data_IF_700791015636
#
_entry.id   IF_700791015636
#
_cell.length_a   1.000
_cell.length_b   1.000
_cell.length_c   1.000
_cell.angle_alpha   90.00
_cell.angle_beta   90.00
_cell.angle_gamma   90.00
#
_symmetry.space_group_name_H-M   'P 1'
#
loop_
_entity.id
_entity.type
_entity.pdbx_description
1 polymer ?
#
# COMPACT_ATOMS: atom_id res chain seq x y z
N UNK A 1 4.12 -9.39 -16.61
CA UNK A 1 4.46 -10.33 -15.39
C UNK A 1 4.49 -9.62 -14.21
N UNK A 2 3.83 -10.23 -13.12
CA UNK A 2 4.04 -9.05 -11.96
C UNK A 2 5.47 -8.75 -11.46
N UNK A 3 5.55 -7.81 -10.61
CA UNK A 3 6.99 -7.18 -10.01
C UNK A 3 7.78 -8.38 -8.92
N UNK A 4 8.92 -9.00 -9.93
CA UNK A 4 9.38 -9.78 -8.71
C UNK A 4 10.39 -9.13 -7.97
N UNK A 5 9.20 -9.48 -6.38
CA UNK A 5 10.15 -9.20 -5.18
C UNK A 5 11.54 -9.44 -4.88
N UNK A 6 11.92 -10.72 -5.45
CA UNK A 6 13.27 -11.00 -4.94
C UNK A 6 14.77 -10.44 -6.06
N UNK A 7 13.92 -9.51 -7.10
CA UNK A 7 15.07 -8.87 -8.05
C UNK A 7 15.77 -7.92 -6.98
N UNK A 8 17.05 -8.10 -7.17
CA UNK A 8 17.97 -6.74 -6.64
C UNK A 8 17.42 -5.36 -7.13
N UNK A 9 16.74 -5.26 -8.81
CA UNK A 9 16.57 -3.99 -9.44
C UNK A 9 15.28 -3.26 -8.58
N UNK A 10 14.47 -4.29 -8.01
CA UNK A 10 13.20 -3.72 -7.42
C UNK A 10 13.73 -3.54 -6.22
N UNK A 11 14.99 -3.38 -5.91
CA UNK A 11 15.39 -3.50 -4.20
C UNK A 11 15.30 -1.73 -3.64
N UNK A 12 15.15 -0.76 -4.74
CA UNK A 12 15.32 0.95 -4.46
C UNK A 12 13.86 1.19 -5.23
N UNK A 13 12.90 0.43 -5.77
CA UNK A 13 11.39 1.00 -6.24
C UNK A 13 10.78 1.45 -5.16
N UNK A 14 10.68 1.04 -3.83
CA UNK A 14 9.94 1.76 -2.38
C UNK A 14 11.13 2.40 -1.54
N UNK A 15 11.86 2.61 -1.59
CA UNK A 15 13.02 3.56 -0.57
C UNK A 15 13.16 4.99 -0.99
N UNK A 16 12.55 5.22 -2.03
CA UNK A 16 12.94 6.89 -1.83
C UNK A 16 11.59 8.18 -1.80
N UNK A 17 10.84 7.44 -1.62
CA UNK A 17 9.62 7.80 -0.77
C UNK A 17 9.36 8.17 0.75
N UNK A 18 9.07 9.18 1.24
CA UNK A 18 8.44 9.07 2.65
C UNK A 18 6.82 8.87 2.29
N UNK A 19 5.94 8.51 3.34
CA UNK A 19 4.71 8.44 3.53
C UNK A 19 4.46 9.96 3.08
N UNK A 20 3.24 9.77 2.58
CA UNK A 20 2.05 10.70 2.54
C UNK A 20 1.67 11.64 3.68
N UNK A 21 1.51 13.00 3.69
CA UNK A 21 1.07 13.70 5.05
C UNK A 21 -0.69 13.31 5.58
N UNK A 22 -1.30 13.05 4.10
CA UNK A 22 -2.52 12.56 3.93
C UNK A 22 -2.42 11.23 4.49
N UNK A 23 -1.16 10.11 4.92
CA UNK A 23 -1.70 9.36 5.13
C UNK A 23 -0.95 9.37 6.65
N UNK A 24 -0.19 10.06 6.81
CA UNK A 24 0.09 10.78 8.26
C UNK A 24 -0.97 11.02 9.15
N UNK A 25 -1.20 11.80 8.52
CA UNK A 25 -2.69 12.55 9.36
C UNK A 25 -4.04 12.22 9.72
N UNK A 26 -4.24 11.49 8.40
CA UNK A 26 -5.74 10.23 8.97
C UNK A 26 -4.97 9.14 9.95
N UNK A 27 -3.89 8.38 9.84
CA UNK A 27 -3.26 7.49 10.96
C UNK A 27 -3.48 8.24 12.25
N UNK A 28 -3.03 9.56 12.67
CA UNK A 28 -2.91 9.89 13.84
C UNK A 28 -4.62 10.71 14.12
N UNK A 29 -4.99 10.77 13.19
CA UNK A 29 -6.61 11.35 13.89
C UNK A 29 -7.65 9.84 14.55
N UNK A 30 -7.45 8.71 13.89
CA UNK A 30 -7.67 7.67 14.17
C UNK A 30 -7.18 6.51 15.45
N UNK A 31 -5.82 6.67 14.97
CA UNK A 31 -5.10 5.78 16.05
C UNK A 31 -4.27 6.48 16.76
N UNK A 32 -4.04 6.20 18.36
CA UNK A 32 -2.40 6.80 18.92
C UNK A 32 -1.24 5.32 18.81
N UNK A 33 -0.41 6.03 18.20
CA UNK A 33 0.69 5.25 17.92
C UNK A 33 1.70 5.42 18.25
N UNK A 34 1.63 6.98 19.82
CA UNK A 34 2.78 6.79 21.19
C UNK A 34 2.86 6.19 21.51
N UNK A 35 3.86 5.26 22.34
CA UNK A 35 4.17 5.00 22.91
C UNK A 35 3.76 2.95 22.87
N UNK A 36 3.71 3.06 21.18
CA UNK A 36 3.00 1.40 21.21
C UNK A 36 4.22 0.83 20.06
N UNK A 37 4.23 -1.04 20.77
CA UNK A 37 4.84 -1.77 19.77
C UNK A 37 3.81 -1.79 18.55
N UNK A 38 4.70 -1.80 17.40
CA UNK A 38 3.98 -1.69 15.87
C UNK A 38 4.64 -3.20 15.04
N UNK A 39 3.59 -4.02 14.50
CA UNK A 39 4.38 -4.24 13.34
C UNK A 39 3.45 -3.65 12.00
N UNK A 40 4.48 -4.31 10.98
CA UNK A 40 4.24 -3.26 9.35
C UNK A 40 4.32 -4.66 8.49
N UNK A 41 3.36 -5.13 8.76
CA UNK A 41 3.27 -6.80 7.72
C UNK A 41 3.15 -6.28 6.06
N UNK A 42 4.69 -7.04 4.88
CA UNK A 42 4.76 -6.51 4.16
C UNK A 42 5.59 -5.60 4.25
N UNK A 43 6.25 -4.97 4.74
CA UNK A 43 6.91 -3.73 5.20
C UNK A 43 7.56 -3.11 3.72
N UNK A 44 7.86 -3.66 3.07
CA UNK A 44 8.45 -3.53 1.62
C UNK A 44 10.28 -2.68 1.60
N UNK A 45 10.21 -1.47 1.27
CA UNK A 45 11.64 -0.88 1.58
C UNK A 45 11.21 -0.47 3.17
N UNK A 46 10.59 -0.30 3.99
CA UNK A 46 9.97 0.40 5.35
C UNK A 46 9.96 1.85 4.98
N UNK A 47 9.03 2.27 4.46
CA UNK A 47 9.03 3.28 4.28
C UNK A 47 7.79 4.08 5.65
N UNK A 48 6.55 2.47 5.52
CA UNK A 48 5.46 2.85 6.77
C UNK A 48 6.41 2.74 7.86
N UNK A 49 7.10 1.73 7.74
CA UNK A 49 8.11 1.44 8.86
C UNK A 49 8.54 2.46 10.02
N UNK A 50 9.23 3.49 9.21
CA UNK A 50 9.84 4.46 9.05
C UNK A 50 8.64 5.82 9.85
N UNK A 51 7.45 5.93 9.06
CA UNK A 51 6.60 6.83 9.88
C UNK A 51 6.01 6.59 10.75
N UNK A 52 5.88 4.96 11.42
CA UNK A 52 5.11 5.08 12.31
C UNK A 52 6.03 4.78 13.71
N UNK A 53 7.49 5.11 13.05
CA UNK A 53 8.44 5.24 14.23
C UNK A 53 8.41 6.75 14.69
N UNK A 54 8.43 7.69 13.49
CA UNK A 54 8.50 8.99 13.78
C UNK A 54 7.04 9.42 14.53
N UNK A 55 5.87 8.79 14.13
CA UNK A 55 4.38 9.02 14.73
C UNK A 55 5.00 8.70 16.57
N UNK A 56 6.44 8.01 16.95
CA UNK A 56 6.28 8.12 18.61
C UNK A 56 5.78 6.30 18.91
N UNK A 57 5.87 5.37 18.05
CA UNK A 57 6.26 3.91 18.21
C UNK A 57 7.34 3.65 19.12
N UNK A 58 7.03 2.91 20.45
CA UNK A 58 8.52 2.69 20.87
C UNK A 58 9.17 1.60 20.42
N UNK A 59 8.54 0.77 19.48
CA UNK A 59 9.17 -0.24 18.64
C UNK A 59 8.16 -0.38 17.33
N UNK A 60 8.89 -0.62 16.39
CA UNK A 60 8.26 -1.12 15.14
C UNK A 60 8.94 -2.13 14.34
N UNK A 61 8.09 -2.88 14.45
CA UNK A 61 9.21 -4.41 13.48
C UNK A 61 8.72 -4.71 11.96
N UNK A 62 9.36 -4.47 11.27
CA UNK A 62 9.01 -4.81 10.02
C UNK A 62 9.02 -5.98 9.48
N UNK A 63 8.36 -6.57 8.94
CA UNK A 63 7.97 -7.98 8.58
C UNK A 63 7.70 -7.92 6.89
N UNK A 64 8.89 -8.76 6.03
CA UNK A 64 8.32 -9.44 4.59
C UNK A 64 9.16 -10.26 4.61
N UNK A 65 8.74 -11.07 3.09
CA UNK A 65 8.67 -12.57 2.64
C UNK A 65 9.82 -11.96 1.40
N UNK A 66 10.36 -10.95 1.67
CA UNK A 66 11.55 -10.97 0.60
C UNK A 66 12.81 -10.42 0.93
N UNK A 67 13.96 -10.93 1.17
CA UNK A 67 15.14 -10.49 2.11
C UNK A 67 15.35 -9.24 1.21
N UNK A 68 15.52 -8.88 -0.50
CA UNK A 68 15.91 -7.70 -1.12
C UNK A 68 15.10 -6.72 -0.11
N UNK A 69 13.72 -6.76 0.03
CA UNK A 69 13.30 -5.38 0.29
C UNK A 69 13.42 -5.45 1.86
N UNK A 70 13.97 -6.26 2.55
CA UNK A 70 14.20 -6.11 4.09
C UNK A 70 15.78 -5.52 3.82
N UNK A 71 16.72 -6.08 3.09
CA UNK A 71 17.99 -5.30 2.80
C UNK A 71 17.62 -3.31 2.88
N UNK A 72 16.72 -3.03 1.53
CA UNK A 72 16.40 -2.09 1.14
C UNK A 72 15.77 -1.18 2.70
N UNK A 73 14.94 -1.74 3.17
CA UNK A 73 14.59 -1.58 4.52
C UNK A 73 15.25 -1.30 5.45
N UNK A 74 16.30 -1.98 6.00
CA UNK A 74 17.12 -1.71 6.96
C UNK A 74 18.46 -0.16 6.26
N UNK A 75 18.66 -0.35 5.47
CA UNK A 75 19.42 0.51 4.98
C UNK A 75 18.71 2.02 4.94
N UNK A 76 17.27 2.38 4.87
CA UNK A 76 16.28 3.38 4.87
C UNK A 76 16.26 4.10 6.59
N UNK A 77 16.20 2.66 6.85
CA UNK A 77 15.79 2.76 8.61
C UNK A 77 17.44 2.94 9.14
N UNK A 78 18.20 2.67 8.48
CA UNK A 78 19.88 2.35 9.74
C UNK A 78 20.10 3.54 10.79
N UNK A 79 19.65 4.90 10.97
CA UNK A 79 19.77 5.56 11.67
C UNK A 79 18.78 5.47 13.00
N UNK A 80 17.84 4.74 12.78
CA UNK A 80 16.53 4.60 13.94
C UNK A 80 16.58 3.29 13.85
N UNK A 81 16.93 3.30 15.41
CA UNK A 81 17.19 2.40 16.42
C UNK A 81 16.42 1.69 17.14
N UNK A 82 15.28 1.78 16.84
CA UNK A 82 13.84 0.85 17.51
C UNK A 82 13.12 0.48 16.48
N UNK A 83 13.42 0.61 15.19
CA UNK A 83 13.12 -0.22 14.15
C UNK A 83 13.84 -1.70 13.72
N UNK A 84 12.97 -2.53 13.40
CA UNK A 84 13.43 -3.86 13.57
C UNK A 84 13.28 -4.73 12.10
N UNK A 85 13.89 -5.50 11.46
CA UNK A 85 13.12 -6.21 10.42
C UNK A 85 13.29 -7.52 10.30
N UNK A 86 11.97 -8.37 10.18
CA UNK A 86 12.44 -9.52 9.99
C UNK A 86 11.84 -10.07 8.93
N UNK A 87 12.57 -11.84 8.23
CA UNK A 87 12.33 -12.34 7.38
C UNK A 87 10.99 -13.25 7.99
N UNK A 88 9.49 -12.70 7.46
CA UNK A 88 8.70 -13.54 7.59
C UNK A 88 7.32 -13.23 6.47
N UNK A 89 6.08 -13.94 6.58
CA UNK A 89 5.15 -13.24 5.55
C UNK A 89 3.76 -13.64 6.45
N UNK A 90 2.85 -12.91 5.90
CA UNK A 90 1.68 -12.56 6.24
C UNK A 90 0.67 -13.81 7.27
N UNK A 91 1.25 -14.50 6.78
CA UNK A 91 0.39 -15.98 7.35
C UNK A 91 1.48 -16.66 8.28
N UNK A 92 2.85 -16.34 8.74
CA UNK A 92 3.61 -16.75 9.66
C UNK A 92 4.66 -15.68 9.54
N UNK A 93 4.39 -14.44 10.81
CA UNK A 93 5.11 -13.38 10.62
C UNK A 93 6.48 -13.63 11.82
N UNK A 94 6.52 -14.70 12.39
CA UNK A 94 7.25 -15.38 13.32
C UNK A 94 7.64 -14.45 14.88
N UNK A 95 6.70 -13.58 14.99
CA UNK A 95 6.62 -12.83 16.25
C UNK A 95 5.56 -13.15 17.25
N UNK A 96 5.99 -13.56 18.41
CA UNK A 96 5.04 -13.83 19.39
C UNK A 96 3.50 -13.76 19.48
N UNK A 97 2.94 -14.42 20.55
CA UNK A 97 1.61 -14.21 20.67
C UNK A 97 2.07 -12.80 21.53
N UNK A 98 0.58 -12.42 21.02
CA UNK A 98 0.26 -10.67 22.29
C UNK A 98 1.23 -9.88 22.38
N UNK A 99 2.41 -9.76 20.79
CA UNK A 99 3.32 -9.03 20.71
C UNK A 99 3.27 -7.36 21.09
N UNK A 100 2.23 -7.11 20.09
CA UNK A 100 2.13 -5.93 19.75
C UNK A 100 0.66 -5.28 19.57
N UNK A 101 0.53 -3.95 19.96
CA UNK A 101 -0.30 -3.08 20.11
C UNK A 101 -0.69 -2.84 18.36
N UNK A 102 -0.45 -2.70 17.38
CA UNK A 102 -0.87 -2.51 16.30
C UNK A 102 -0.30 -2.96 14.95
N UNK A 103 -1.16 -3.54 14.29
CA UNK A 103 -0.41 -4.30 12.83
C UNK A 103 -0.67 -3.12 11.77
N UNK A 104 -0.36 -3.15 10.76
CA UNK A 104 -0.58 -2.51 9.72
C UNK A 104 -0.33 -3.39 8.32
N UNK A 105 -1.02 -3.71 7.82
CA UNK A 105 -0.60 -4.25 6.44
C UNK A 105 -1.51 -3.51 5.52
N UNK A 106 -0.51 -2.94 4.66
CA UNK A 106 -0.76 -2.01 3.20
C UNK A 106 -0.29 -2.43 2.06
N UNK A 107 -1.15 -2.17 1.15
CA UNK A 107 -0.69 -2.78 -0.15
C UNK A 107 -0.07 -3.96 -0.39
N UNK A 108 -1.00 -5.10 0.66
CA UNK A 108 -0.34 -6.29 1.10
C UNK A 108 -2.18 -7.61 0.10
N UNK A 109 -3.23 -7.25 1.09
CA UNK A 109 -4.14 -8.19 0.66
C UNK A 109 -4.59 -9.13 -0.59
N UNK A 110 -4.27 -7.59 -1.47
CA UNK A 110 -4.42 -8.33 -2.88
C UNK A 110 -3.48 -9.16 -3.07
N UNK A 111 -2.23 -9.49 -2.50
CA UNK A 111 -1.20 -9.92 -3.19
C UNK A 111 -1.43 -11.87 -1.84
N UNK A 112 -2.73 -12.02 -1.56
CA UNK A 112 -2.86 -12.93 -0.66
C UNK A 112 -3.86 -13.69 -1.18
N UNK A 113 -4.30 -15.00 -0.99
CA UNK A 113 -5.03 -15.88 -1.56
C UNK A 113 -6.30 -16.39 -0.51
N UNK A 114 -5.39 -15.74 0.89
CA UNK A 114 -5.96 -16.88 2.09
C UNK A 114 -6.16 -15.55 2.96
N UNK A 115 -7.43 -15.11 3.39
CA UNK A 115 -7.23 -12.91 4.10
C UNK A 115 -7.65 -14.24 5.75
N UNK A 116 -8.18 -15.13 5.96
CA UNK A 116 -8.33 -15.83 6.96
C UNK A 116 -7.13 -16.67 7.97
N UNK A 117 -6.07 -16.93 7.36
CA UNK A 117 -4.94 -17.16 7.44
C UNK A 117 -4.39 -15.79 7.87
N UNK A 118 -4.00 -15.28 7.23
CA UNK A 118 -3.68 -13.62 7.21
C UNK A 118 -4.06 -12.68 8.69
N UNK A 119 -5.32 -12.30 8.98
CA UNK A 119 -5.80 -12.17 9.91
C UNK A 119 -5.98 -12.91 10.82
N UNK A 120 -6.04 -14.42 11.11
CA UNK A 120 -5.67 -15.33 12.12
C UNK A 120 -3.87 -14.63 13.00
N UNK A 121 -3.15 -14.75 11.98
CA UNK A 121 -2.27 -14.25 12.37
C UNK A 121 -2.08 -13.16 12.67
N UNK A 122 -2.30 -11.70 12.31
CA UNK A 122 -2.42 -10.65 12.73
C UNK A 122 -3.39 -10.72 14.20
N UNK A 123 -4.23 -11.54 14.24
CA UNK A 123 -4.87 -11.85 15.67
C UNK A 123 -4.44 -11.94 16.88
N UNK A 124 -3.20 -13.18 16.22
CA UNK A 124 -2.31 -14.36 17.10
C UNK A 124 -1.17 -12.91 18.02
N UNK A 125 -0.78 -12.14 17.09
CA UNK A 125 0.55 -11.23 17.30
C UNK A 125 -0.40 -9.93 18.28
N UNK A 126 -1.49 -9.98 18.25
CA UNK A 126 -2.16 -8.65 18.32
C UNK A 126 -2.02 -8.72 20.31
N UNK A 127 -2.16 -7.95 20.91
CA UNK A 127 -2.63 -7.76 22.27
C UNK A 127 -4.12 -7.89 22.66
N UNK A 128 -4.90 -8.11 23.35
CA UNK A 128 -6.16 -8.23 23.34
C UNK A 128 -6.49 -6.58 23.11
N UNK A 129 -7.59 -6.40 22.63
CA UNK A 129 -7.94 -4.96 22.50
C UNK A 129 -7.27 -4.30 21.42
N UNK A 130 -5.80 -4.58 20.83
CA UNK A 130 -4.88 -4.01 19.88
C UNK A 130 -6.04 -3.94 18.41
N UNK A 131 -5.03 -2.99 17.96
CA UNK A 131 -5.92 -2.44 16.28
C UNK A 131 -4.97 -3.11 15.17
N UNK A 132 -5.54 -3.51 14.41
CA UNK A 132 -5.37 -3.95 13.35
C UNK A 132 -6.11 -2.81 11.63
N UNK A 133 -4.86 -2.42 11.41
CA UNK A 133 -5.27 -1.72 10.16
C UNK A 133 -4.20 -1.75 8.93
N UNK A 134 -5.72 -2.19 7.88
CA UNK A 134 -6.00 -3.08 6.75
C UNK A 134 -6.02 -1.75 5.54
N UNK A 135 -4.81 -1.23 4.64
CA UNK A 135 -5.05 -0.17 3.37
C UNK A 135 -4.87 -0.90 2.26
N UNK A 136 -5.75 -1.27 1.27
CA UNK A 136 -6.12 -2.10 0.11
C UNK A 136 -6.57 -0.67 -0.94
N UNK A 137 -6.74 -0.97 -2.15
CA UNK A 137 -8.07 -0.85 -2.99
C UNK A 137 -8.62 -1.66 -3.31
N UNK A 138 -9.86 -1.22 -3.00
CA UNK A 138 -11.08 -2.09 -3.39
C UNK A 138 -11.10 -1.87 -4.85
N UNK A 139 -12.08 -3.10 -5.65
CA UNK A 139 -12.47 -2.84 -7.19
C UNK A 139 -12.97 -1.65 -7.54
N UNK A 140 -13.78 -0.88 -6.63
CA UNK A 140 -14.36 0.57 -6.69
C UNK A 140 -13.64 1.40 -7.36
N UNK A 141 -12.02 1.48 -5.47
CA UNK A 141 -11.49 2.56 -5.81
C UNK A 141 -10.27 2.45 -7.15
N UNK A 142 -10.08 1.04 -7.69
CA UNK A 142 -9.62 0.74 -8.63
C UNK A 142 -9.85 1.65 -9.86
N UNK A 143 -11.29 1.31 -9.87
CA UNK A 143 -12.38 2.01 -11.50
C UNK A 143 -12.79 3.24 -11.48
N UNK A 144 -12.42 3.89 -10.06
CA UNK A 144 -12.49 5.34 -10.14
C UNK A 144 -12.78 6.10 -11.23
N UNK A 145 -13.30 6.82 -12.10
CA UNK A 145 -13.21 7.64 -13.17
C UNK A 145 -12.12 8.20 -13.12
N UNK A 146 -11.34 8.94 -14.30
CA UNK A 146 -10.36 9.47 -14.75
C UNK A 146 -10.67 11.15 -14.37
N UNK A 147 -9.63 11.88 -13.77
CA UNK A 147 -10.00 13.63 -13.45
C UNK A 147 -7.98 14.04 -13.51
N UNK A 148 -8.39 15.38 -13.13
CA UNK A 148 -6.89 15.60 -13.28
C UNK A 148 -5.94 15.23 -12.11
N UNK A 149 -6.79 14.36 -10.97
CA UNK A 149 -5.75 13.84 -9.62
C UNK A 149 -5.60 12.38 -10.15
N UNK A 150 -6.61 11.59 -10.61
CA UNK A 150 -6.71 10.39 -10.38
C UNK A 150 -6.47 9.48 -11.83
N UNK A 151 -5.02 9.54 -12.36
CA UNK A 151 -4.80 9.42 -13.87
C UNK A 151 -4.93 7.68 -13.86
N UNK A 152 -5.09 7.15 -13.01
CA UNK A 152 -5.09 5.42 -13.03
C UNK A 152 -6.51 5.18 -13.98
N UNK A 153 -7.57 5.80 -13.27
CA UNK A 153 -8.92 6.12 -14.30
C UNK A 153 -9.08 6.32 -15.85
N UNK A 154 -7.72 7.06 -16.47
CA UNK A 154 -7.56 7.17 -17.86
C UNK A 154 -7.10 5.55 -18.40
N UNK A 155 -6.69 4.91 -17.71
CA UNK A 155 -5.66 3.94 -17.89
C UNK A 155 -7.45 2.84 -18.60
N UNK A 156 -7.68 2.93 -17.54
CA UNK A 156 -9.14 1.68 -17.85
C UNK A 156 -10.01 2.37 -18.79
N UNK A 157 -10.12 3.83 -19.24
CA UNK A 157 -10.84 4.67 -20.22
C UNK A 157 -10.57 3.68 -22.02
N UNK A 158 -8.70 4.33 -21.90
CA UNK A 158 -8.46 3.98 -22.88
C UNK A 158 -8.24 2.35 -23.29
N UNK A 159 -7.94 1.30 -22.35
CA UNK A 159 -7.47 0.07 -22.17
C UNK A 159 -8.64 -0.58 -21.38
N UNK A 160 -10.14 -0.58 -21.67
CA UNK A 160 -11.10 -1.31 -20.44
C UNK A 160 -10.63 -2.87 -20.42
N UNK A 161 -9.62 -4.06 -21.10
CA UNK A 161 -9.52 -4.74 -20.68
C UNK A 161 -8.61 -5.16 -19.16
N UNK A 162 -7.65 -4.07 -19.18
CA UNK A 162 -7.44 -4.03 -17.92
C UNK A 162 -7.87 -3.75 -16.87
N UNK A 163 -9.27 -3.71 -16.60
CA UNK A 163 -10.33 -3.60 -15.54
C UNK A 163 -10.67 -5.13 -14.76
N UNK A 164 -10.50 -5.87 -15.83
CA UNK A 164 -10.97 -7.15 -15.33
C UNK A 164 -9.47 -7.85 -14.39
N UNK A 165 -8.45 -7.80 -14.53
CA UNK A 165 -6.92 -7.98 -14.31
C UNK A 165 -6.83 -7.32 -12.89
N UNK A 166 -7.12 -5.78 -12.75
CA UNK A 166 -7.26 -5.19 -11.98
C UNK A 166 -8.00 -5.74 -10.46
N UNK A 167 -9.41 -5.81 -10.75
CA UNK A 167 -10.57 -6.11 -10.27
C UNK A 167 -10.60 -7.48 -9.24
N UNK A 168 -10.55 -8.63 -10.48
CA UNK A 168 -10.24 -9.34 -9.79
C UNK A 168 -9.23 -10.28 -8.49
N UNK A 169 -7.92 -9.49 -8.63
CA UNK A 169 -6.79 -9.54 -7.56
C UNK A 169 -7.68 -8.73 -5.93
N UNK A 170 -8.48 -8.38 -6.22
CA UNK A 170 -8.90 -7.03 -5.13
C UNK A 170 -10.31 -7.77 -4.45
N UNK A 171 -10.04 -7.69 -3.15
CA UNK A 171 -11.23 -8.04 -2.28
C UNK A 171 -12.30 -6.22 -1.78
N UNK A 172 -13.20 -7.03 -2.13
CA UNK A 172 -14.06 -5.75 -1.77
C UNK A 172 -14.13 -5.43 0.08
N UNK A 173 -14.82 -4.13 0.40
CA UNK A 173 -15.02 -3.86 1.77
C UNK A 173 -15.93 -4.75 2.21
N UNK A 174 -17.19 -5.82 1.91
CA UNK A 174 -17.68 -6.77 2.15
C UNK A 174 -16.70 -8.27 2.71
N UNK A 175 -16.20 -8.50 1.78
CA UNK A 175 -15.13 -9.46 2.08
C UNK A 175 -13.98 -9.36 3.16
N UNK A 176 -13.38 -8.22 3.08
CA UNK A 176 -12.70 -7.65 4.36
C UNK A 176 -13.64 -7.93 5.49
N UNK A 177 -14.27 -7.22 5.79
CA UNK A 177 -15.34 -7.11 6.79
C UNK A 177 -15.66 -8.45 7.55
N UNK A 178 -15.91 -9.48 6.47
CA UNK A 178 -16.22 -10.56 7.11
C UNK A 178 -15.00 -11.43 7.32
N UNK A 179 -14.19 -11.57 6.81
CA UNK A 179 -13.16 -12.07 7.26
C UNK A 179 -12.48 -11.43 8.43
N UNK A 180 -12.52 -10.39 8.51
CA UNK A 180 -12.20 -9.74 9.97
C UNK A 180 -13.03 -10.18 11.24
N UNK A 181 -14.65 -9.85 10.81
CA UNK A 181 -15.05 -10.68 12.25
C UNK A 181 -14.95 -12.18 12.15
N UNK A 182 -15.14 -13.30 10.98
CA UNK A 182 -14.53 -14.51 11.46
C UNK A 182 -13.28 -14.99 12.25
N UNK A 183 -12.34 -13.71 11.89
CA UNK A 183 -11.05 -14.16 12.57
C UNK A 183 -10.99 -13.23 14.22
N UNK A 184 -12.04 -12.79 14.86
CA UNK A 184 -12.03 -12.22 16.26
C UNK A 184 -11.76 -10.84 16.06
N UNK A 185 -12.04 -10.10 14.83
CA UNK A 185 -12.28 -8.64 14.56
C UNK A 185 -13.37 -8.20 14.66
N UNK A 186 -13.37 -7.34 15.48
CA UNK A 186 -14.40 -5.63 15.06
C UNK A 186 -14.02 -5.18 14.39
N UNK A 187 -14.86 -4.49 13.21
CA UNK A 187 -14.83 -4.20 12.37
C UNK A 187 -15.31 -2.52 12.58
N UNK A 188 -14.37 -1.54 13.47
CA UNK A 188 -14.79 -0.20 14.07
C UNK A 188 -14.72 0.76 12.80
N UNK A 189 -13.81 0.56 11.97
CA UNK A 189 -13.98 1.78 10.93
C UNK A 189 -13.66 1.55 9.67
N UNK A 190 -14.32 2.36 8.24
CA UNK A 190 -13.68 2.47 7.12
C UNK A 190 -13.42 3.65 6.33
N UNK A 191 -12.23 4.24 5.74
CA UNK A 191 -12.06 5.16 5.42
C UNK A 191 -11.66 5.01 4.32
N UNK A 192 -12.41 5.77 3.26
CA UNK A 192 -11.68 6.26 2.03
C UNK A 192 -10.52 7.08 1.66
N UNK A 193 -9.43 7.02 1.40
CA UNK A 193 -7.75 8.24 1.53
C UNK A 193 -7.74 8.45 0.23
N UNK A 194 -8.07 9.72 -0.11
CA UNK A 194 -6.73 10.09 -1.52
C UNK A 194 -5.88 10.34 -0.87
N UNK A 195 -4.63 9.81 -1.72
CA UNK A 195 -2.96 9.77 -1.38
C UNK A 195 -2.18 10.33 -2.21
N UNK A 196 -1.74 10.99 -2.44
CA UNK A 196 -0.52 11.61 -3.44
C UNK A 196 0.21 10.35 -3.56
N UNK A 197 -0.06 10.36 -4.85
CA UNK A 197 1.03 9.21 -5.31
C UNK A 197 2.63 9.81 -6.25
N UNK A 198 2.48 10.76 -6.97
CA UNK A 198 3.69 11.41 -7.21
C UNK A 198 3.21 13.04 -7.61
N UNK A 199 3.88 14.04 -7.33
CA UNK A 199 3.68 15.36 -8.40
C UNK A 199 4.95 15.31 -8.74
N UNK A 200 4.31 15.81 -10.28
CA UNK A 200 5.21 15.76 -11.77
C UNK A 200 5.28 17.83 -12.33
N UNK A 201 6.36 17.91 -12.09
CA UNK A 201 6.60 19.23 -12.28
C UNK A 201 6.33 20.04 -13.72
N UNK A 202 6.22 18.94 -14.92
CA UNK A 202 5.27 19.39 -16.78
C UNK A 202 4.69 18.16 -16.68
N UNK A 203 4.12 18.05 -18.12
CA UNK A 203 3.86 17.31 -18.35
C UNK A 203 5.02 16.04 -18.93
N UNK A 204 5.61 16.27 -19.53
CA UNK A 204 7.23 15.23 -20.22
C UNK A 204 7.28 14.77 -18.89
N UNK A 205 7.28 14.99 -17.54
CA UNK A 205 8.28 14.25 -16.55
C UNK A 205 7.08 13.43 -16.29
N UNK A 206 5.71 13.50 -16.70
CA UNK A 206 4.60 12.41 -15.64
C UNK A 206 4.70 11.41 -17.00
N UNK A 207 4.58 11.63 -18.28
CA UNK A 207 5.20 10.93 -19.94
C UNK A 207 6.00 9.86 -19.60
N UNK A 208 6.98 10.00 -19.34
CA UNK A 208 8.58 9.73 -18.74
C UNK A 208 7.69 8.62 -17.88
N UNK A 209 7.74 9.06 -16.55
CA UNK A 209 7.38 8.08 -15.34
C UNK A 209 6.22 6.99 -16.15
N UNK A 210 4.71 7.40 -16.91
CA UNK A 210 4.23 6.32 -17.44
C UNK A 210 4.86 5.62 -18.48
N UNK A 211 5.69 5.75 -19.10
CA UNK A 211 6.18 5.09 -19.96
C UNK A 211 7.52 4.05 -19.62
N UNK A 212 7.98 4.22 -18.02
CA UNK A 212 9.02 3.13 -17.85
C UNK A 212 7.74 2.65 -16.70
N UNK A 213 6.92 2.87 -16.88
CA UNK A 213 5.79 2.06 -15.69
C UNK A 213 6.07 2.04 -14.60
N UNK A 214 6.70 2.87 -13.74
CA UNK A 214 7.20 2.99 -12.89
C UNK A 214 5.97 2.81 -11.45
N UNK A 215 6.27 2.02 -10.47
CA UNK A 215 5.33 1.01 -9.36
C UNK A 215 3.57 1.18 -10.04
N UNK A 216 3.64 0.71 -11.57
CA UNK A 216 2.43 0.63 -11.76
C UNK A 216 2.54 -0.78 -12.63
N UNK A 217 2.57 -2.01 -12.27
CA UNK A 217 2.02 -3.16 -12.37
C UNK A 217 1.62 -3.70 -13.68
N UNK A 218 0.16 -3.52 -13.72
CA UNK A 218 -0.86 -2.90 -14.35
C UNK A 218 0.15 -2.91 -15.58
N UNK A 219 0.27 -1.83 -16.16
CA UNK A 219 0.91 -1.05 -17.37
C UNK A 219 2.06 -2.03 -17.92
N UNK A 220 2.89 -3.02 -17.49
CA UNK A 220 3.46 -4.25 -18.14
C UNK A 220 2.53 -5.42 -18.75
N UNK A 221 1.18 -5.24 -18.69
CA UNK A 221 -0.10 -6.09 -19.79
C UNK A 221 0.10 -5.33 -21.13
N UNK A 222 0.61 -4.24 -21.33
CA UNK A 222 0.44 -3.28 -22.60
C UNK A 222 1.50 -3.41 -23.26
N UNK A 223 1.82 -3.45 -24.27
CA UNK A 223 2.81 -3.05 -25.68
C UNK A 223 3.46 -1.75 -25.37
N UNK A 224 4.69 -1.61 -26.14
CA UNK A 224 5.25 -0.63 -25.99
C UNK A 224 4.20 0.39 -26.71
N UNK A 225 3.66 0.20 -28.11
CA UNK A 225 2.75 0.81 -28.95
C UNK A 225 1.29 1.17 -28.11
N UNK A 226 1.15 -0.13 -27.32
CA UNK A 226 0.32 0.75 -26.36
C UNK A 226 0.34 1.86 -25.34
N UNK A 227 1.92 1.54 -24.83
CA UNK A 227 2.17 2.81 -23.78
C UNK A 227 2.21 4.25 -24.49
N UNK A 228 2.83 4.45 -26.20
CA UNK A 228 2.53 5.35 -26.19
C UNK A 228 1.49 6.08 -26.99
N UNK A 229 0.22 5.05 -26.95
CA UNK A 229 -1.17 5.77 -26.95
C UNK A 229 -1.64 6.06 -25.72
N UNK A 230 -1.74 5.40 -25.01
CA UNK A 230 -1.64 5.76 -23.29
C UNK A 230 -1.22 7.35 -23.08
N UNK A 231 -0.30 7.38 -23.01
CA UNK A 231 0.47 8.36 -23.09
C UNK A 231 -0.35 9.64 -23.43
N UNK A 232 -0.42 9.69 -24.90
CA UNK A 232 -0.90 10.54 -25.97
C UNK A 232 -2.74 11.27 -25.10
N UNK A 233 -3.14 9.56 -24.84
CA UNK A 233 -4.57 9.89 -24.33
C UNK A 233 -4.48 10.62 -22.66
N UNK A 234 -3.44 10.37 -22.23
CA UNK A 234 -3.36 10.95 -20.62
C UNK A 234 -3.54 12.44 -20.68
N UNK A 235 -2.17 12.73 -21.80
CA UNK A 235 -2.34 13.93 -22.13
C UNK A 235 -3.02 15.14 -22.34
N UNK A 236 -3.58 14.03 -23.53
CA UNK A 236 -5.28 15.54 -24.23
C UNK A 236 -6.24 15.40 -23.57
N UNK A 237 -6.71 14.35 -22.03
CA UNK A 237 -6.83 14.42 -21.08
C UNK A 237 -7.22 15.15 -19.82
N UNK A 238 -5.56 15.20 -19.68
CA UNK A 238 -5.05 16.80 -18.93
C UNK A 238 -5.38 18.18 -19.00
N UNK A 239 -5.66 18.30 -20.97
CA UNK A 239 -4.83 19.49 -21.47
C UNK A 239 -6.50 20.19 -21.15
N UNK A 240 -6.51 21.19 -20.45
CA UNK A 240 -5.33 22.71 -20.08
C UNK A 240 -4.83 22.30 -18.67
N UNK A 241 -4.32 21.60 -18.03
CA UNK A 241 -4.07 21.27 -16.86
C UNK A 241 -2.74 21.82 -16.38
N UNK A 242 -2.85 23.16 -15.68
CA UNK A 242 -1.64 23.55 -15.22
C UNK A 242 -0.78 22.88 -14.33
N UNK A 243 0.26 22.87 -14.62
CA UNK A 243 1.81 22.05 -13.47
C UNK A 243 2.19 22.64 -12.50
N UNK A 244 2.03 22.40 -11.33
CA UNK A 244 3.13 21.01 -11.29
C UNK A 244 1.16 20.13 -11.06
N UNK A 245 1.87 18.80 -11.92
CA UNK A 245 0.35 17.78 -12.34
C UNK A 245 0.29 16.85 -10.45
N UNK A 246 -0.64 16.47 -9.88
CA UNK A 246 -0.70 15.88 -8.64
C UNK A 246 -1.47 15.24 -8.82
N UNK A 247 -0.79 13.70 -9.06
CA UNK A 247 -1.33 12.67 -9.18
C UNK A 247 -1.81 12.03 -7.72
N UNK A 248 -2.80 11.18 -7.51
CA UNK A 248 -3.66 10.57 -6.18
C UNK A 248 -3.98 9.19 -6.55
N UNK A 249 -4.17 8.56 -5.86
CA UNK A 249 -4.75 7.18 -5.84
C UNK A 249 -5.61 7.18 -4.55
N UNK A 250 -6.77 6.63 -4.93
CA UNK A 250 -8.22 6.27 -3.68
C UNK A 250 -7.39 4.49 -3.41
N UNK A 251 -7.64 4.77 -1.58
CA UNK A 251 -7.61 3.74 -1.01
C UNK A 251 -8.15 3.39 -0.01
N UNK A 252 -9.24 2.35 0.51
CA UNK A 252 -9.91 2.29 1.43
C UNK A 252 -8.89 1.70 2.66
N UNK A 253 -9.33 1.82 3.83
CA UNK A 253 -8.41 2.01 4.95
C UNK A 253 -9.47 1.51 6.01
N UNK A 254 -9.55 -0.07 6.52
CA UNK A 254 -9.64 -0.44 7.14
C UNK A 254 -8.96 -0.91 8.87
N UNK A 255 -10.32 -0.25 9.80
CA UNK A 255 -9.62 -0.07 11.37
C UNK A 255 -10.21 -1.56 11.86
N UNK A 256 -9.62 -2.49 12.46
CA UNK A 256 -10.45 -3.47 13.22
C UNK A 256 -9.75 -3.35 14.22
N UNK A 257 -10.72 -3.73 15.85
CA UNK A 257 -10.29 -4.54 16.99
C UNK A 257 -10.12 -5.68 17.28
N UNK A 258 -9.22 -5.88 18.27
CA UNK A 258 -9.41 -7.41 18.72
C UNK A 258 -10.29 -7.36 19.50
N UNK A 259 -11.12 -8.37 19.73
CA UNK A 259 -11.99 -8.97 20.41
C UNK A 259 -11.42 -9.64 21.50
#
# INVERSE_FOLDING_TARGET
MPIDFHDEQNRSTYTTRSANESWISMIQENVDVSGKYVADIGCGGGIYTQALSQMGAVQVIGVDFSQEMLKGASTNCKLIQHITFLLGNAYATHLPDHKVDLVLERALIHHLNDLDACFREAHRILKPGGTLIIQDRTPQDCIHPGNEHHLRGFFFEKFPQLIELEVNRRYDTNQVRKAMEANGFRLDQTIPLWETRRVYEDMESLKEDILLRTGRSLLHELSDEEMQELVEYVERKLEPVQSPIVEMDLWTVWFGVKR
#
